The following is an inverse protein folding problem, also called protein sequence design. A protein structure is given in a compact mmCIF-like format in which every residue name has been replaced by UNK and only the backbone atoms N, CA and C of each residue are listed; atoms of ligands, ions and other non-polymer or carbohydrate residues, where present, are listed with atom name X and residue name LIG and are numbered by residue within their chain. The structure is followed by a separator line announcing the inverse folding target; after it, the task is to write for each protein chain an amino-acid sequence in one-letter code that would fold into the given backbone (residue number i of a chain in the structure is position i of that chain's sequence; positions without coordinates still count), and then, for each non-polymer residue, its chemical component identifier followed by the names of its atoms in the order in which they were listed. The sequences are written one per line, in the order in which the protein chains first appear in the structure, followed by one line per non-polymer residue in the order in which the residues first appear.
data_IF_660540336101
#
_entry.id   IF_660540336101
#
_cell.length_a   1.000
_cell.length_b   1.000
_cell.length_c   1.000
_cell.angle_alpha   90.00
_cell.angle_beta   90.00
_cell.angle_gamma   90.00
#
_symmetry.space_group_name_H-M   'P 1'
#
loop_
_entity.id
_entity.type
_entity.pdbx_description
1 polymer ?
#
# COMPACT_ATOMS: atom_id res chain seq x y z
N UNK A 1 33.28 4.80 -6.59
CA UNK A 1 32.12 5.21 -5.23
C UNK A 1 31.15 4.24 -4.28
N UNK A 2 31.48 3.55 -2.60
CA UNK A 2 30.56 2.55 -2.40
C UNK A 2 29.50 3.30 -1.60
N UNK A 3 28.72 2.27 -2.35
CA UNK A 3 27.84 3.50 -1.66
C UNK A 3 27.18 3.71 -0.18
N UNK A 4 28.09 3.06 0.52
CA UNK A 4 27.78 3.22 2.32
C UNK A 4 28.87 4.92 2.77
N UNK A 5 29.42 4.99 1.83
CA UNK A 5 30.23 6.35 1.74
C UNK A 5 29.39 7.37 1.46
N UNK A 6 28.33 6.90 0.62
CA UNK A 6 27.32 8.29 0.32
C UNK A 6 26.73 8.55 1.46
N UNK A 7 26.66 7.81 2.16
CA UNK A 7 25.48 8.08 3.52
C UNK A 7 26.65 8.97 4.30
N UNK A 8 27.63 9.37 4.18
CA UNK A 8 28.55 10.54 4.55
C UNK A 8 28.69 11.96 4.13
N UNK A 9 28.08 12.05 3.25
CA UNK A 9 27.39 12.93 2.14
C UNK A 9 25.95 13.79 2.79
N UNK A 10 25.65 13.68 4.08
CA UNK A 10 24.11 13.95 4.01
C UNK A 10 23.64 15.47 4.51
N UNK A 11 24.47 16.29 3.63
CA UNK A 11 24.33 18.08 3.96
C UNK A 11 24.08 18.30 5.17
N UNK A 12 24.16 17.63 6.10
CA UNK A 12 24.59 18.45 7.92
C UNK A 12 25.92 18.58 8.28
N UNK A 13 26.27 19.47 8.90
CA UNK A 13 27.37 19.67 10.14
C UNK A 13 28.52 20.38 8.97
N UNK A 14 28.22 20.99 7.75
CA UNK A 14 28.44 21.40 6.60
C UNK A 14 29.42 20.26 5.75
N UNK A 15 28.43 19.21 5.48
CA UNK A 15 29.27 18.26 4.72
C UNK A 15 28.43 18.57 3.90
N UNK A 16 28.66 18.10 2.32
CA UNK A 16 28.05 17.64 0.97
C UNK A 16 26.91 17.28 1.06
N UNK A 17 26.07 17.52 0.27
CA UNK A 17 24.30 16.63 0.46
C UNK A 17 25.08 16.03 -1.19
N UNK A 18 24.80 14.34 -1.23
CA UNK A 18 24.92 13.51 -1.89
C UNK A 18 23.44 12.90 -2.39
N UNK A 19 23.26 12.48 -3.31
CA UNK A 19 22.13 11.39 -3.97
C UNK A 19 22.42 10.65 -3.95
N UNK A 20 21.77 8.81 -4.40
CA UNK A 20 22.08 8.33 -5.43
C UNK A 20 20.97 7.99 -6.25
N UNK A 21 20.54 8.18 -7.40
CA UNK A 21 20.13 8.03 -8.53
C UNK A 21 20.25 6.87 -9.85
N UNK A 22 19.77 5.72 -9.88
CA UNK A 22 20.34 4.68 -11.29
C UNK A 22 21.77 4.56 -11.02
N UNK A 23 21.99 3.94 -9.67
CA UNK A 23 23.51 3.48 -9.20
C UNK A 23 24.61 5.00 -9.62
N UNK A 24 24.51 6.32 -9.79
CA UNK A 24 25.23 7.42 -9.97
C UNK A 24 24.69 8.32 -9.14
N UNK A 25 25.90 8.71 -8.31
CA UNK A 25 25.77 9.73 -7.52
C UNK A 25 26.36 10.98 -7.77
N UNK A 26 25.18 11.77 -7.38
CA UNK A 26 25.00 12.92 -7.55
C UNK A 26 24.97 14.15 -6.81
N UNK A 27 25.84 15.21 -7.25
CA UNK A 27 26.01 16.38 -5.74
C UNK A 27 24.93 17.27 -6.05
N UNK A 28 23.75 17.58 -5.36
CA UNK A 28 22.92 18.70 -4.45
C UNK A 28 22.82 19.60 -3.75
N UNK A 29 24.51 19.73 -3.61
CA UNK A 29 24.77 21.09 -2.37
C UNK A 29 24.19 22.35 -2.69
N UNK A 30 24.31 22.53 -4.27
CA UNK A 30 23.94 23.98 -4.47
C UNK A 30 22.46 24.02 -4.56
N UNK A 31 21.56 23.41 -4.23
CA UNK A 31 20.21 22.98 -4.52
C UNK A 31 19.83 23.71 -3.44
N UNK A 32 19.14 25.02 -3.36
CA UNK A 32 17.57 25.67 -2.94
C UNK A 32 16.88 24.73 -2.34
N UNK A 33 16.63 23.70 -2.75
CA UNK A 33 15.55 22.63 -2.59
C UNK A 33 16.01 21.43 -1.75
N UNK A 34 17.25 21.30 -1.37
CA UNK A 34 18.14 21.01 -0.99
C UNK A 34 18.92 20.87 0.99
N UNK A 35 18.39 21.90 1.49
CA UNK A 35 19.21 22.87 2.29
C UNK A 35 18.86 22.08 3.42
N UNK A 36 20.42 21.81 4.09
CA UNK A 36 20.97 20.94 5.56
C UNK A 36 20.52 19.37 4.83
N UNK A 37 20.59 18.76 3.56
CA UNK A 37 20.54 17.81 3.68
C UNK A 37 18.82 17.26 3.31
N UNK A 38 18.03 18.17 3.32
CA UNK A 38 16.75 17.84 3.15
C UNK A 38 15.61 18.25 2.10
N UNK A 39 14.97 17.19 1.70
CA UNK A 39 14.45 17.69 0.60
C UNK A 39 12.46 17.41 0.62
N UNK A 40 11.87 18.32 0.87
CA UNK A 40 10.32 18.32 1.12
C UNK A 40 9.84 17.90 2.69
N UNK A 41 10.96 17.69 3.27
CA UNK A 41 11.15 17.59 4.72
C UNK A 41 10.56 15.62 4.34
N UNK A 42 10.78 14.85 3.38
CA UNK A 42 10.56 13.37 2.76
C UNK A 42 11.52 12.57 2.47
N UNK A 43 12.26 13.41 1.41
CA UNK A 43 13.96 12.86 1.58
C UNK A 43 15.53 13.55 2.57
N UNK A 44 16.38 12.51 2.48
CA UNK A 44 17.94 13.06 2.51
C UNK A 44 18.44 12.87 2.10
N UNK A 45 19.79 13.82 2.12
CA UNK A 45 20.84 13.19 1.52
C UNK A 45 21.76 12.33 2.18
N UNK A 46 22.40 11.59 1.71
CA UNK A 46 23.05 10.29 1.97
C UNK A 46 22.00 9.10 1.15
N UNK A 47 21.25 9.42 0.70
CA UNK A 47 20.05 7.94 0.48
C UNK A 47 20.17 7.48 -0.88
N UNK A 48 19.83 6.49 -1.23
CA UNK A 48 19.07 6.26 -2.63
C UNK A 48 17.59 6.42 -2.93
N UNK A 49 17.65 7.17 -4.26
CA UNK A 49 16.42 8.25 -4.66
C UNK A 49 15.37 7.54 -5.49
N UNK A 50 15.98 6.39 -6.47
CA UNK A 50 15.84 5.87 -7.77
C UNK A 50 14.08 5.79 -7.79
N UNK A 51 13.88 5.08 -6.83
CA UNK A 51 12.28 4.77 -6.51
C UNK A 51 11.48 5.77 -6.45
N UNK A 52 11.87 7.01 -5.65
CA UNK A 52 10.95 7.94 -5.41
C UNK A 52 10.80 8.73 -6.60
N UNK A 53 12.07 9.21 -7.72
CA UNK A 53 11.35 9.99 -8.20
C UNK A 53 10.43 9.88 -9.21
N UNK A 54 9.67 8.37 -9.52
CA UNK A 54 8.20 8.36 -9.80
C UNK A 54 6.75 8.54 -9.09
N UNK A 55 7.50 8.97 -7.83
CA UNK A 55 6.42 9.53 -6.95
C UNK A 55 6.65 11.19 -6.69
N UNK A 56 7.61 11.81 -7.56
CA UNK A 56 7.80 13.21 -7.49
C UNK A 56 6.73 13.86 -8.65
N UNK A 57 6.09 15.12 -8.21
CA UNK A 57 6.01 16.53 -8.89
C UNK A 57 6.50 16.51 -10.13
N UNK A 58 7.94 15.83 -10.66
CA UNK A 58 8.81 16.13 -11.60
C UNK A 58 9.57 15.07 -11.95
N UNK A 59 10.35 14.68 -13.04
CA UNK A 59 11.20 14.01 -13.90
C UNK A 59 12.27 14.21 -13.16
N UNK A 60 13.00 13.04 -13.67
CA UNK A 60 14.84 13.10 -13.53
C UNK A 60 15.36 14.13 -14.23
N UNK A 61 14.74 14.85 -15.28
CA UNK A 61 15.43 16.25 -16.09
C UNK A 61 16.30 16.88 -15.16
N UNK A 62 15.17 17.16 -13.81
CA UNK A 62 16.04 17.77 -12.29
C UNK A 62 17.18 17.45 -11.98
N UNK A 63 18.27 16.62 -12.51
CA UNK A 63 19.35 15.98 -12.42
C UNK A 63 20.40 16.86 -13.13
N UNK A 64 19.95 17.31 -14.25
CA UNK A 64 20.75 17.66 -15.25
C UNK A 64 20.26 19.08 -15.23
N UNK A 65 19.81 19.40 -14.29
CA UNK A 65 20.17 21.48 -13.68
C UNK A 65 21.25 21.54 -13.64
N UNK A 66 21.80 23.30 -13.56
CA UNK A 66 23.19 23.90 -13.68
C UNK A 66 23.88 23.60 -11.88
N UNK A 67 23.06 23.36 -11.36
CA UNK A 67 23.44 23.00 -9.79
C UNK A 67 23.29 21.72 -9.29
N UNK A 68 22.97 20.85 -10.01
CA UNK A 68 23.23 19.69 -9.76
C UNK A 68 24.54 18.81 -10.15
N UNK A 69 25.34 18.61 -9.78
CA UNK A 69 26.64 17.79 -10.46
C UNK A 69 26.77 16.20 -10.46
N UNK A 70 26.91 15.45 -11.45
CA UNK A 70 27.30 13.99 -11.14
C UNK A 70 28.41 14.09 -10.41
N UNK A 71 28.95 13.42 -9.99
CA UNK A 71 30.26 12.92 -8.68
C UNK A 71 30.72 11.46 -9.55
N UNK A 72 29.88 10.39 -9.45
CA UNK A 72 30.44 9.16 -9.59
C UNK A 72 29.48 7.82 -10.12
N UNK A 73 29.93 6.97 -10.85
CA UNK A 73 29.08 5.78 -10.60
C UNK A 73 29.45 5.12 -9.20
N UNK A 74 28.30 4.46 -8.88
CA UNK A 74 28.47 3.31 -7.64
C UNK A 74 29.41 2.01 -7.61
N UNK A 75 30.18 1.76 -7.31
CA UNK A 75 31.07 0.68 -7.35
C UNK A 75 30.37 -0.49 -6.12
N UNK A 76 29.54 -1.22 -6.87
CA UNK A 76 28.86 -2.04 -6.51
C UNK A 76 29.56 -3.32 -6.23
N UNK A 77 29.63 -3.61 -5.04
CA UNK A 77 30.24 -5.27 -5.20
C UNK A 77 29.25 -6.42 -5.73
N UNK A 78 29.26 -6.82 -7.05
CA UNK A 78 28.17 -7.60 -7.45
C UNK A 78 27.79 -8.37 -6.84
N UNK A 79 27.12 -8.60 -5.53
CA UNK A 79 26.67 -9.84 -5.01
C UNK A 79 25.55 -9.96 -5.84
N UNK A 80 25.90 -11.21 -7.09
CA UNK A 80 24.87 -12.05 -7.94
C UNK A 80 23.48 -13.00 -7.28
N UNK A 81 22.43 -11.66 -6.79
CA UNK A 81 21.47 -12.29 -6.14
C UNK A 81 20.51 -12.78 -7.43
N UNK A 82 20.09 -14.05 -7.09
CA UNK A 82 19.04 -14.73 -8.08
C UNK A 82 18.67 -13.71 -8.56
N UNK A 83 19.00 -13.90 -10.33
CA UNK A 83 18.64 -13.02 -11.79
C UNK A 83 16.89 -13.23 -11.93
N UNK A 84 16.43 -14.76 -11.18
CA UNK A 84 14.86 -14.37 -11.71
C UNK A 84 14.27 -13.56 -10.78
N UNK A 85 14.00 -13.55 -9.35
CA UNK A 85 13.85 -13.31 -8.44
C UNK A 85 13.78 -11.79 -8.43
N UNK A 86 14.66 -11.25 -8.59
CA UNK A 86 15.32 -9.74 -9.39
C UNK A 86 14.76 -9.36 -10.22
N UNK A 87 14.51 -10.00 -11.38
CA UNK A 87 13.84 -9.43 -12.47
C UNK A 87 12.27 -9.94 -12.22
N UNK A 88 11.66 -10.53 -11.41
CA UNK A 88 10.23 -10.39 -11.37
C UNK A 88 9.97 -9.38 -9.93
N UNK A 89 10.96 -9.04 -8.77
CA UNK A 89 10.45 -7.76 -7.94
C UNK A 89 10.53 -6.77 -8.46
N UNK A 90 11.35 -6.23 -9.82
CA UNK A 90 11.44 -5.36 -10.60
C UNK A 90 9.79 -5.35 -11.46
N UNK A 91 9.50 -6.37 -12.20
CA UNK A 91 8.33 -6.39 -12.59
C UNK A 91 6.96 -5.51 -11.70
N UNK A 92 7.20 -6.63 -10.46
CA UNK A 92 5.83 -6.34 -9.98
C UNK A 92 5.60 -4.90 -9.10
N UNK A 93 7.18 -4.68 -8.89
CA UNK A 93 7.41 -3.23 -8.75
C UNK A 93 7.00 -2.17 -9.45
N UNK A 94 7.25 -2.19 -11.18
CA UNK A 94 6.61 -1.50 -11.74
C UNK A 94 5.38 -1.47 -12.55
N UNK A 95 4.77 -2.45 -12.54
CA UNK A 95 3.42 -2.90 -12.43
C UNK A 95 2.29 -2.22 -11.29
N UNK A 96 3.08 -1.99 -10.49
CA UNK A 96 2.16 -1.69 -9.04
C UNK A 96 1.04 -2.22 -8.50
N UNK A 97 1.07 -3.22 -8.87
CA UNK A 97 -0.49 -3.75 -8.64
C UNK A 97 -0.98 -3.75 -7.05
N UNK A 98 -0.15 -3.59 -5.60
CA UNK A 98 -0.26 -3.26 -4.64
C UNK A 98 -1.75 -2.34 -4.12
N UNK A 99 -1.20 -1.00 -4.78
CA UNK A 99 -2.87 -0.06 -4.38
C UNK A 99 -3.88 -0.49 -5.27
N UNK A 100 -3.72 -1.17 -6.45
CA UNK A 100 -4.91 -1.08 -6.82
C UNK A 100 -5.74 -2.32 -6.61
N UNK A 101 -4.79 -3.46 -6.24
CA UNK A 101 -5.66 -4.21 -5.63
C UNK A 101 -5.93 -4.48 -4.36
N UNK A 102 -5.40 -3.85 -3.29
CA UNK A 102 -5.81 -3.75 -2.11
C UNK A 102 -6.64 -2.62 -1.94
N UNK A 103 -6.90 -1.75 -2.40
CA UNK A 103 -8.19 -0.67 -2.34
C UNK A 103 -8.95 -0.97 -2.74
N UNK A 104 -9.30 -1.95 -3.27
CA UNK A 104 -10.17 -1.92 -4.26
C UNK A 104 -11.51 -3.06 -3.59
N UNK A 105 -11.38 -3.67 -1.92
CA UNK A 105 -12.41 -3.95 -1.93
C UNK A 105 -12.58 -3.44 -0.58
N UNK A 106 -11.60 -2.37 -0.25
CA UNK A 106 -11.81 -1.41 0.76
C UNK A 106 -12.87 -0.71 -0.05
N UNK A 107 -13.05 0.29 -0.76
CA UNK A 107 -13.90 0.85 -1.58
C UNK A 107 -15.03 0.31 -1.48
N UNK A 108 -15.47 -1.31 -2.17
CA UNK A 108 -16.73 -1.50 -1.65
C UNK A 108 -17.17 -2.30 -0.71
N UNK A 109 -16.50 -2.48 0.07
CA UNK A 109 -16.95 -2.66 1.83
C UNK A 109 -17.85 -1.44 1.99
N UNK A 110 -16.76 -0.51 2.04
CA UNK A 110 -17.62 1.10 2.44
C UNK A 110 -18.85 1.37 1.78
N UNK A 111 -18.84 1.54 0.29
CA UNK A 111 -19.68 1.40 -0.23
C UNK A 111 -20.74 0.56 0.08
N UNK A 112 -20.92 -0.56 -0.39
CA UNK A 112 -21.72 -1.51 0.33
C UNK A 112 -22.75 -1.01 1.88
N UNK A 113 -21.78 -1.43 2.82
CA UNK A 113 -22.38 -0.43 4.13
C UNK A 113 -22.89 1.26 4.38
N UNK A 114 -22.05 1.99 3.56
CA UNK A 114 -22.92 3.08 3.47
C UNK A 114 -24.49 2.65 2.53
N UNK A 115 -24.98 2.34 1.66
CA UNK A 115 -25.97 1.76 1.13
C UNK A 115 -26.78 0.62 1.71
N UNK A 116 -26.15 -0.01 3.22
CA UNK A 116 -26.67 -0.73 4.17
C UNK A 116 -27.56 0.47 5.15
N UNK A 117 -26.82 1.61 5.66
CA UNK A 117 -27.01 2.96 6.25
C UNK A 117 -28.65 3.38 5.46
N UNK A 118 -28.07 3.78 3.85
CA UNK A 118 -29.17 4.35 3.74
C UNK A 118 -30.50 3.26 2.98
N UNK A 119 -30.40 2.68 3.37
CA UNK A 119 -31.43 1.60 3.57
C UNK A 119 -32.21 1.63 4.94
N UNK A 120 -31.78 1.93 5.90
CA UNK A 120 -32.61 2.07 7.57
C UNK A 120 -32.64 3.33 7.63
N UNK A 121 -32.43 4.21 6.77
CA UNK A 121 -32.35 5.57 6.83
C UNK A 121 -34.07 5.88 5.75
N UNK A 122 -33.90 5.24 4.66
CA UNK A 122 -35.40 5.68 3.70
C UNK A 122 -35.90 4.58 3.48
N UNK A 123 -35.71 3.75 4.01
CA UNK A 123 -36.80 2.02 4.13
C UNK A 123 -36.89 1.76 2.44
N UNK A 124 -36.40 2.43 1.56
CA UNK A 124 -35.94 1.85 0.39
C UNK A 124 -35.21 0.47 0.18
N UNK A 125 -35.47 -0.71 -0.44
CA UNK A 125 -34.76 -1.71 -0.78
C UNK A 125 -34.03 -2.06 -1.62
N UNK A 126 -33.77 -1.18 -2.57
CA UNK A 126 -33.04 -1.30 -3.81
C UNK A 126 -31.59 -0.43 -2.87
N UNK A 127 -31.24 0.02 -1.68
CA UNK A 127 -30.12 0.55 -1.27
C UNK A 127 -29.44 -1.24 -0.66
N UNK A 128 -30.78 -1.68 0.21
CA UNK A 128 -30.14 -2.96 0.84
C UNK A 128 -29.38 -3.78 -0.39
N UNK A 129 -30.26 -4.45 -1.95
CA UNK A 129 -30.26 -4.75 -2.75
C UNK A 129 -28.31 -4.21 -2.76
N UNK A 130 -28.02 -3.07 -3.44
CA UNK A 130 -27.22 -2.45 -3.86
C UNK A 130 -25.74 -2.80 -3.18
N UNK A 131 -26.37 -2.96 -1.22
CA UNK A 131 -25.31 -3.16 -0.62
C UNK A 131 -24.54 -4.18 -0.51
N UNK A 132 -25.96 -5.85 -0.33
CA UNK A 132 -25.84 -6.74 -0.96
C UNK A 132 -24.89 -7.46 -2.01
N UNK A 133 -24.72 -6.57 -3.01
CA UNK A 133 -24.25 -7.23 -4.38
C UNK A 133 -23.04 -5.94 -4.03
N UNK A 134 -22.45 -5.34 -3.47
CA UNK A 134 -21.33 -4.76 -3.10
C UNK A 134 -20.42 -5.58 -1.94
N UNK A 135 -21.22 -6.43 -1.33
CA UNK A 135 -20.58 -7.25 -0.19
C UNK A 135 -20.13 -8.47 -1.41
N UNK A 136 -21.03 -8.97 -2.44
CA UNK A 136 -20.55 -9.88 -2.76
C UNK A 136 -19.52 -9.37 -3.62
N UNK A 137 -19.16 -8.54 -4.36
CA UNK A 137 -18.51 -8.06 -4.98
C UNK A 137 -17.19 -8.01 -4.19
N UNK A 138 -17.14 -7.28 -3.04
CA UNK A 138 -16.16 -6.99 -2.22
C UNK A 138 -15.75 -8.22 -1.81
N UNK A 139 -16.28 -9.44 -1.23
CA UNK A 139 -15.85 -10.38 -1.03
C UNK A 139 -14.97 -11.16 -1.88
N UNK A 140 -15.28 -11.37 -3.64
CA UNK A 140 -14.96 -11.81 -4.19
C UNK A 140 -13.35 -11.35 -4.68
N UNK A 141 -13.35 -9.86 -4.07
CA UNK A 141 -12.20 -9.47 -4.67
C UNK A 141 -11.18 -9.06 -3.18
N UNK A 142 -11.40 -9.77 -2.22
CA UNK A 142 -10.33 -10.41 -1.12
C UNK A 142 -9.24 -10.80 -2.06
N UNK A 143 -9.93 -12.29 -2.79
CA UNK A 143 -8.54 -13.12 -3.31
C UNK A 143 -7.44 -12.84 -3.80
N UNK A 144 -7.87 -11.61 -4.96
CA UNK A 144 -6.76 -11.24 -6.00
C UNK A 144 -6.41 -10.39 -4.69
N UNK A 145 -6.54 -9.48 -3.75
CA UNK A 145 -5.89 -8.68 -2.73
C UNK A 145 -5.30 -9.73 -1.65
N UNK A 146 -5.38 -10.68 -1.37
CA UNK A 146 -4.37 -11.58 -0.43
C UNK A 146 -3.43 -12.00 -1.54
N UNK A 147 -3.56 -12.85 -2.19
CA UNK A 147 -2.70 -13.03 -3.59
C UNK A 147 -1.87 -11.79 -3.80
N UNK A 148 -1.88 -11.15 -4.27
CA UNK A 148 -0.98 -9.65 -4.28
C UNK A 148 -0.35 -9.27 -2.81
N UNK A 149 -1.18 -9.67 -1.75
CA UNK A 149 -0.45 -9.23 -0.78
C UNK A 149 0.72 -10.10 0.07
N UNK A 150 0.49 -11.13 -0.29
CA UNK A 150 1.08 -12.94 -0.28
C UNK A 150 2.82 -12.32 -1.29
N UNK A 151 2.21 -12.36 -2.54
CA UNK A 151 3.54 -11.92 -3.60
C UNK A 151 4.27 -10.50 -2.87
N UNK A 152 3.63 -9.85 -2.66
CA UNK A 152 4.61 -8.76 -2.08
C UNK A 152 5.06 -8.62 -1.01
N UNK A 153 4.51 -9.78 0.04
CA UNK A 153 5.26 -9.90 1.62
C UNK A 153 6.64 -11.20 1.48
N UNK A 154 6.80 -12.16 0.04
CA UNK A 154 7.73 -12.73 -0.50
C UNK A 154 8.59 -11.89 -0.84
N UNK A 155 8.33 -11.26 -2.31
CA UNK A 155 9.03 -10.30 -3.19
C UNK A 155 10.05 -9.43 -2.64
N UNK A 156 9.00 -8.49 -1.51
CA UNK A 156 9.74 -7.59 -1.04
C UNK A 156 10.60 -7.37 0.26
N UNK A 157 9.44 -8.16 1.20
CA UNK A 157 9.82 -8.46 2.29
C UNK A 157 10.66 -9.58 3.04
N UNK A 158 10.90 -10.18 2.14
CA UNK A 158 11.53 -11.90 2.31
C UNK A 158 11.04 -12.83 3.07
N UNK A 159 9.27 -12.76 2.85
CA UNK A 159 8.33 -13.48 3.93
C UNK A 159 8.81 -13.45 5.68
N UNK A 160 9.25 -11.58 5.94
CA UNK A 160 9.81 -11.81 7.65
C UNK A 160 8.39 -11.65 8.18
N UNK A 161 8.41 -11.71 9.54
CA UNK A 161 7.11 -11.60 10.20
C UNK A 161 7.25 -10.60 11.68
N UNK A 162 6.70 -9.83 11.08
CA UNK A 162 6.79 -8.22 11.99
C UNK A 162 5.39 -8.44 12.45
N UNK A 163 5.06 -7.93 13.77
CA UNK A 163 4.00 -7.64 14.17
C UNK A 163 2.38 -7.38 13.47
N UNK A 164 3.37 -5.97 11.97
CA UNK A 164 2.37 -5.60 11.36
C UNK A 164 1.54 -6.54 10.36
N UNK A 165 2.63 -7.74 10.05
CA UNK A 165 2.21 -8.81 9.02
C UNK A 165 1.55 -9.50 9.53
N UNK A 166 1.69 -10.29 11.17
CA UNK A 166 1.24 -10.88 12.04
C UNK A 166 -0.10 -10.12 11.81
N UNK A 167 -0.93 -9.22 12.09
CA UNK A 167 -1.84 -8.32 12.17
C UNK A 167 -2.15 -8.24 11.07
N UNK A 168 -2.19 -8.27 9.69
CA UNK A 168 -2.45 -7.97 8.37
C UNK A 168 -2.98 -9.50 8.22
N UNK A 169 -2.29 -10.83 8.16
CA UNK A 169 -3.01 -12.09 7.98
C UNK A 169 -4.22 -12.35 8.85
N UNK A 170 -4.02 -12.47 10.32
CA UNK A 170 -5.25 -12.85 11.26
C UNK A 170 -6.19 -11.66 10.73
N UNK A 171 -6.10 -10.39 10.53
CA UNK A 171 -7.54 -9.67 10.06
C UNK A 171 -7.46 -9.70 8.96
N UNK A 172 -7.05 -9.92 7.64
CA UNK A 172 -7.48 -10.70 6.80
C UNK A 172 -8.32 -11.68 6.33
N UNK A 173 -7.82 -12.63 7.32
CA UNK A 173 -8.71 -14.03 7.58
C UNK A 173 -10.04 -13.75 8.14
N UNK A 174 -10.26 -12.75 9.51
CA UNK A 174 -11.37 -12.59 9.87
C UNK A 174 -12.07 -12.17 9.24
N UNK A 175 -11.61 -11.04 8.76
CA UNK A 175 -12.26 -10.06 7.50
C UNK A 175 -12.98 -11.07 6.87
N UNK A 176 -12.24 -11.78 6.00
CA UNK A 176 -12.77 -13.45 4.88
C UNK A 176 -14.00 -14.13 5.72
N UNK A 177 -13.50 -14.52 6.92
CA UNK A 177 -14.65 -15.65 7.68
C UNK A 177 -15.52 -14.88 7.82
N UNK A 178 -15.93 -13.46 8.57
CA UNK A 178 -16.96 -12.98 8.76
C UNK A 178 -17.91 -12.28 7.76
N UNK A 179 -17.06 -11.41 6.10
CA UNK A 179 -17.77 -11.48 5.17
C UNK A 179 -18.40 -12.69 4.67
N UNK A 180 -18.02 -13.53 4.44
CA UNK A 180 -18.71 -14.95 4.24
C UNK A 180 -19.94 -15.35 4.62
N UNK A 181 -19.41 -15.36 6.84
CA UNK A 181 -20.81 -15.14 7.15
C UNK A 181 -21.85 -14.18 6.70
N UNK A 182 -21.61 -13.34 6.80
CA UNK A 182 -22.70 -12.26 6.48
C UNK A 182 -23.07 -12.20 4.90
N UNK A 183 -22.59 -12.51 4.20
CA UNK A 183 -23.08 -12.95 2.59
C UNK A 183 -23.96 -14.43 2.77
N UNK A 184 -23.53 -15.33 3.72
CA UNK A 184 -24.30 -16.86 3.72
C UNK A 184 -25.73 -15.91 4.21
N UNK A 185 -25.62 -15.72 5.53
CA UNK A 185 -26.59 -15.12 6.05
C UNK A 185 -27.88 -14.33 4.91
N UNK A 186 -27.36 -13.09 4.47
CA UNK A 186 -28.11 -12.54 3.55
C UNK A 186 -28.73 -13.30 2.11
N UNK A 187 -27.77 -14.93 1.96
CA UNK A 187 -28.16 -14.95 0.97
C UNK A 187 -29.37 -15.86 0.67
N UNK A 188 -29.53 -17.04 2.47
CA UNK A 188 -30.39 -17.52 3.06
C UNK A 188 -31.72 -17.16 3.20
N UNK A 189 -31.58 -15.75 3.38
CA UNK A 189 -32.62 -15.01 3.60
C UNK A 189 -32.58 -13.94 2.56
N UNK A 190 -33.35 -14.17 1.38
CA UNK A 190 -33.65 -12.91 0.23
C UNK A 190 -34.59 -11.95 0.53
N UNK A 191 -35.16 -12.28 1.23
CA UNK A 191 -36.56 -11.15 2.11
C UNK A 191 -36.08 -10.62 3.33
N UNK A 192 -34.95 -10.43 3.75
CA UNK A 192 -34.28 -10.01 5.00
C UNK A 192 -34.47 -8.22 5.36
N UNK A 193 -34.86 -7.71 3.86
CA UNK A 193 -34.74 -6.29 3.61
C UNK A 193 -36.32 -5.77 3.96
N UNK A 194 -37.36 -6.63 3.84
CA UNK A 194 -38.63 -6.49 4.49
C UNK A 194 -38.65 -6.89 5.69
N UNK A 195 -38.11 -7.69 6.25
CA UNK A 195 -38.46 -8.09 7.91
C UNK A 195 -37.40 -7.63 9.13
N UNK A 196 -38.47 -6.86 9.95
CA UNK A 196 -37.83 -6.11 10.92
C UNK A 196 -37.15 -7.18 12.45
N UNK A 197 -36.80 -8.17 11.57
CA UNK A 197 -36.40 -9.64 12.48
C UNK A 197 -35.11 -9.91 13.10
N UNK A 198 -34.36 -10.35 14.38
CA UNK A 198 -33.57 -10.90 14.95
C UNK A 198 -32.22 -11.11 14.39
N UNK A 199 -32.99 -11.93 12.65
CA UNK A 199 -31.72 -12.29 11.52
C UNK A 199 -31.34 -11.07 11.28
N UNK A 200 -32.01 -9.71 10.55
CA UNK A 200 -31.55 -8.60 10.25
C UNK A 200 -30.67 -8.19 11.06
N UNK A 201 -30.80 -7.61 12.34
CA UNK A 201 -30.12 -7.49 13.16
C UNK A 201 -28.37 -7.98 13.14
N UNK A 202 -28.56 -9.48 13.36
CA UNK A 202 -27.36 -10.21 13.15
C UNK A 202 -26.88 -9.58 12.02
N UNK A 203 -27.11 -9.72 10.59
CA UNK A 203 -26.71 -9.22 9.29
C UNK A 203 -26.07 -8.18 9.35
N UNK A 204 -26.58 -7.14 10.09
CA UNK A 204 -26.30 -5.75 10.49
C UNK A 204 -25.02 -5.49 10.85
N UNK A 205 -25.68 -6.15 12.45
CA UNK A 205 -23.94 -6.25 13.21
C UNK A 205 -22.94 -6.98 12.45
N UNK A 206 -22.84 -8.31 11.42
CA UNK A 206 -21.82 -8.54 11.12
C UNK A 206 -21.39 -7.91 10.16
N UNK A 207 -21.76 -7.53 9.67
CA UNK A 207 -21.46 -6.60 8.42
C UNK A 207 -21.27 -4.96 9.10
N UNK A 208 -21.07 -4.37 9.86
CA UNK A 208 -20.77 -3.13 10.46
C UNK A 208 -19.36 -3.85 11.11
N UNK A 209 -19.17 -5.22 11.77
CA UNK A 209 -18.02 -5.60 12.10
C UNK A 209 -16.83 -5.73 11.16
N UNK A 210 -17.48 -5.67 10.02
CA UNK A 210 -16.13 -6.19 9.06
C UNK A 210 -15.37 -4.15 8.40
N UNK A 211 -16.06 -3.45 9.01
CA UNK A 211 -16.32 -2.14 8.81
C UNK A 211 -14.39 -1.72 9.84
N UNK A 212 -14.70 -1.92 11.49
CA UNK A 212 -13.58 -1.48 11.61
C UNK A 212 -12.27 -2.52 11.97
N UNK A 213 -12.38 -3.82 11.17
CA UNK A 213 -12.03 -5.09 10.66
C UNK A 213 -11.06 -4.14 9.68
N UNK A 214 -11.64 -3.89 8.87
CA UNK A 214 -11.41 -3.52 7.48
C UNK A 214 -9.90 -2.35 7.83
N UNK A 215 -10.79 -1.40 8.40
CA UNK A 215 -10.14 0.18 8.83
C UNK A 215 -8.53 -0.62 9.34
N UNK A 216 -8.60 -1.67 10.29
CA UNK A 216 -7.28 -2.28 11.25
C UNK A 216 -6.39 -2.81 10.02
N UNK A 217 -6.77 -3.54 8.92
CA UNK A 217 -6.19 -3.78 8.12
C UNK A 217 -5.00 -2.44 7.34
N UNK A 218 -6.41 -1.65 6.82
CA UNK A 218 -6.05 -0.80 6.08
C UNK A 218 -4.67 0.01 6.66
N UNK A 219 -5.13 0.56 8.19
CA UNK A 219 -4.10 1.42 9.00
C UNK A 219 -2.93 0.38 9.28
N UNK A 220 -2.59 -0.50 9.30
CA UNK A 220 -1.29 -1.37 9.39
C UNK A 220 -0.61 -1.30 8.68
N UNK A 221 -1.55 -1.91 6.90
CA UNK A 221 -0.74 -1.26 5.86
C UNK A 221 0.00 -0.46 5.47
N UNK A 222 -0.75 0.65 5.83
CA UNK A 222 -0.35 2.23 5.57
C UNK A 222 0.96 2.62 6.40
N UNK A 223 1.47 1.51 7.11
CA UNK A 223 2.56 1.64 7.89
C UNK A 223 3.74 1.04 7.43
N UNK A 224 3.63 0.10 6.67
CA UNK A 224 4.26 -0.76 5.39
C UNK A 224 5.20 0.40 4.36
N UNK A 225 6.35 0.28 4.65
CA UNK A 225 6.49 1.03 3.86
C UNK A 225 7.53 0.35 2.85
N UNK A 226 7.66 0.49 1.82
CA UNK A 226 8.13 -0.16 0.75
C UNK A 226 9.41 -0.50 0.77
N UNK A 227 10.39 -1.39 0.75
CA UNK A 227 11.81 -2.00 1.24
C UNK A 227 12.05 -1.34 -0.30
N UNK A 228 13.05 0.02 0.14
CA UNK A 228 14.13 0.51 -0.23
C UNK A 228 15.38 -0.54 -1.09
#
# INVERSE_FOLDING_TARGET
MKRDEVKEFNGENGKPAYIIYKNKVYDVTNSKLWKNGKHANRHSAGEELTDFISMAPHTEEVLQRYNIKFVAELEDDIEKVEDKKDKFRVLYTKLHPHPIFIHYPMGIFYFGYFMLLLHLITRNVYFEKASYYALVCAFLSIFPAVLSGILSWWLNYEATFTKIFKYKIVFSILLSLISFLTLIIRSSHPDLSSTSGIIFYIYFFLYTLIIPTLTFIAYNGGKITWPS
#
